data_IF_328566388948
#
_entry.id   IF_328566388948
#
_cell.length_a   1.000
_cell.length_b   1.000
_cell.length_c   1.000
_cell.angle_alpha   90.00
_cell.angle_beta   90.00
_cell.angle_gamma   90.00
#
_symmetry.space_group_name_H-M   'P 1'
#
loop_
_entity.id
_entity.type
_entity.pdbx_description
1 polymer ?
#
# COMPACT_ATOMS: atom_id res chain seq x y z
N UNK A 1 -5.22 58.84 -17.32
CA UNK A 1 -5.36 58.41 -15.96
C UNK A 1 -6.76 57.65 -15.88
N UNK A 2 -6.42 56.31 -15.32
CA UNK A 2 -7.37 55.29 -15.12
C UNK A 2 -7.72 55.10 -13.61
N UNK A 3 -8.74 55.66 -12.94
CA UNK A 3 -8.87 55.45 -11.74
C UNK A 3 -9.18 54.26 -11.63
N UNK A 4 -8.58 53.87 -10.59
CA UNK A 4 -8.23 52.36 -10.28
C UNK A 4 -9.18 52.51 -8.78
N UNK A 5 -10.32 51.81 -9.15
CA UNK A 5 -11.26 52.07 -7.95
C UNK A 5 -11.41 51.56 -7.36
N UNK A 6 -11.80 51.15 -5.83
CA UNK A 6 -11.14 50.80 -4.49
C UNK A 6 -12.06 49.75 -4.42
N UNK A 7 -12.37 48.63 -5.81
CA UNK A 7 -13.01 47.45 -5.43
C UNK A 7 -11.75 46.66 -6.21
N UNK A 8 -10.70 47.23 -6.50
CA UNK A 8 -9.47 46.32 -7.53
C UNK A 8 -8.75 46.08 -6.05
N UNK A 9 -8.65 47.09 -5.32
CA UNK A 9 -7.73 46.77 -4.14
C UNK A 9 -8.07 45.67 -2.77
N UNK A 10 -9.22 45.80 -3.43
CA UNK A 10 -9.93 44.44 -2.46
C UNK A 10 -9.87 43.26 -2.84
N UNK A 11 -10.33 43.44 -4.01
CA UNK A 11 -10.36 41.93 -5.01
C UNK A 11 -8.90 41.57 -4.66
N UNK A 12 -7.61 42.25 -5.36
CA UNK A 12 -6.20 42.22 -5.19
C UNK A 12 -5.50 41.79 -3.16
N UNK A 13 -6.34 42.26 -2.48
CA UNK A 13 -6.41 41.95 -0.64
C UNK A 13 -7.20 40.62 -0.59
N UNK A 14 -8.14 40.31 -1.28
CA UNK A 14 -8.97 38.66 -1.24
C UNK A 14 -8.18 37.81 -1.71
N UNK A 15 -7.47 38.18 -2.85
CA UNK A 15 -6.25 36.97 -3.53
C UNK A 15 -5.08 37.05 -2.72
N UNK A 16 -5.13 37.76 -2.38
CA UNK A 16 -3.50 37.64 -1.31
C UNK A 16 -3.93 37.12 0.07
N UNK A 17 -4.91 36.95 0.28
CA UNK A 17 -5.49 36.34 1.45
C UNK A 17 -5.92 34.88 1.53
N UNK A 18 -6.23 34.35 0.22
CA UNK A 18 -6.50 32.84 -0.50
C UNK A 18 -5.11 32.72 -0.99
N UNK A 19 -4.12 33.14 -1.58
CA UNK A 19 -2.61 32.65 -1.81
C UNK A 19 -1.85 32.28 -0.46
N UNK A 20 -2.19 33.19 0.54
CA UNK A 20 -1.53 32.91 1.83
C UNK A 20 -2.39 31.40 2.30
N UNK A 21 -3.55 31.42 2.45
CA UNK A 21 -4.26 29.92 2.70
C UNK A 21 -3.85 29.04 2.11
N UNK A 22 -3.56 28.96 0.72
CA UNK A 22 -3.35 27.47 0.12
C UNK A 22 -2.12 27.64 0.05
N UNK A 23 -1.15 28.57 0.54
CA UNK A 23 0.45 28.22 0.89
C UNK A 23 0.31 27.38 2.55
N UNK A 24 -0.58 27.81 3.32
CA UNK A 24 -0.48 27.11 4.73
C UNK A 24 -1.10 25.88 4.37
N UNK A 25 -1.96 25.53 3.23
CA UNK A 25 -2.77 24.14 3.08
C UNK A 25 -1.88 23.08 2.57
N UNK A 26 -0.94 23.45 1.59
CA UNK A 26 0.05 22.75 0.31
C UNK A 26 0.83 22.56 1.66
N UNK A 27 1.79 23.59 2.84
CA UNK A 27 2.64 23.27 3.66
C UNK A 27 2.51 22.09 4.31
N UNK A 28 0.90 22.23 5.04
CA UNK A 28 0.37 21.30 5.93
C UNK A 28 0.31 19.87 5.30
N UNK A 29 -0.21 19.54 4.37
CA UNK A 29 -0.75 18.53 3.32
C UNK A 29 0.71 17.78 3.05
N UNK A 30 2.01 18.56 2.74
CA UNK A 30 3.41 17.76 2.67
C UNK A 30 3.38 17.58 3.89
N UNK A 31 3.44 18.26 4.84
CA UNK A 31 4.08 17.68 6.22
C UNK A 31 3.10 16.35 6.51
N UNK A 32 2.22 16.34 6.21
CA UNK A 32 1.07 15.04 6.39
C UNK A 32 1.76 13.79 5.80
N UNK A 33 1.96 14.28 4.13
CA UNK A 33 2.48 13.39 3.17
C UNK A 33 3.93 12.44 4.02
N UNK A 34 5.03 13.62 4.02
CA UNK A 34 5.98 13.19 4.24
C UNK A 34 6.03 12.48 5.73
N UNK A 35 5.33 12.46 6.52
CA UNK A 35 5.08 12.00 7.96
C UNK A 35 4.20 10.27 7.34
N UNK A 36 3.59 10.22 6.65
CA UNK A 36 2.79 9.24 6.09
C UNK A 36 4.16 8.23 4.90
N UNK A 37 4.68 8.84 4.50
CA UNK A 37 5.92 7.76 3.48
C UNK A 37 6.31 7.61 4.31
N UNK A 38 7.65 8.53 6.02
CA UNK A 38 8.02 7.68 6.93
C UNK A 38 7.43 6.61 7.40
N UNK A 39 6.25 6.45 7.83
CA UNK A 39 5.33 5.25 8.30
C UNK A 39 5.53 4.28 7.02
N UNK A 40 5.43 4.17 5.82
CA UNK A 40 5.52 3.14 5.27
C UNK A 40 6.61 2.66 4.51
N UNK A 41 7.91 3.48 4.95
CA UNK A 41 9.07 3.03 5.14
C UNK A 41 9.74 2.13 5.84
N UNK A 42 9.40 2.67 7.46
CA UNK A 42 9.09 1.93 8.31
C UNK A 42 8.85 0.80 8.10
N UNK A 43 7.85 0.20 8.21
CA UNK A 43 6.53 -0.70 7.83
C UNK A 43 7.20 -1.61 6.95
N UNK A 44 7.65 -1.28 5.86
CA UNK A 44 8.26 -1.77 5.11
C UNK A 44 9.75 -2.81 5.32
N UNK A 45 10.47 -1.87 5.58
CA UNK A 45 11.77 -2.36 6.83
C UNK A 45 11.28 -3.30 7.61
N UNK A 46 10.72 -3.15 8.09
CA UNK A 46 10.17 -4.32 9.18
C UNK A 46 9.71 -5.85 8.76
N UNK A 47 8.62 -5.48 7.69
CA UNK A 47 8.35 -6.81 7.01
C UNK A 47 9.33 -7.33 6.19
N UNK A 48 10.69 -6.46 5.89
CA UNK A 48 11.51 -7.03 5.36
C UNK A 48 12.75 -7.97 6.38
N UNK A 49 12.94 -7.47 7.52
CA UNK A 49 13.38 -7.87 8.69
C UNK A 49 12.66 -8.95 8.91
N UNK A 50 11.21 -8.85 8.95
CA UNK A 50 10.46 -10.35 9.80
C UNK A 50 10.79 -11.79 8.69
N UNK A 51 10.67 -11.27 7.23
CA UNK A 51 10.68 -11.49 5.92
C UNK A 51 12.12 -12.70 5.91
N UNK A 52 13.17 -11.87 6.65
CA UNK A 52 14.41 -11.90 6.55
C UNK A 52 14.81 -12.75 7.89
N UNK A 53 14.69 -12.27 8.49
CA UNK A 53 14.69 -13.32 9.81
C UNK A 53 14.36 -14.93 9.47
N UNK A 54 15.64 -16.01 9.78
CA UNK A 54 15.82 -17.32 9.45
C UNK A 54 14.71 -17.77 10.68
N UNK A 55 13.61 -18.21 10.26
CA UNK A 55 12.85 -19.31 11.36
C UNK A 55 13.70 -19.62 12.97
N UNK A 56 13.71 -19.30 13.83
CA UNK A 56 14.25 -20.42 15.09
C UNK A 56 13.36 -21.04 15.00
N UNK A 57 13.95 -22.82 14.33
CA UNK A 57 13.87 -23.84 14.37
C UNK A 57 13.96 -24.87 13.03
N UNK A 58 14.42 -24.05 11.85
CA UNK A 58 14.77 -24.91 10.56
C UNK A 58 15.86 -25.14 11.31
N UNK A 59 16.30 -26.34 11.61
CA UNK A 59 17.23 -27.24 11.95
C UNK A 59 17.83 -27.91 10.47
N UNK A 60 19.36 -27.67 10.05
CA UNK A 60 19.30 -28.53 8.78
C UNK A 60 19.19 -30.24 9.07
N UNK A 61 18.07 -30.87 8.77
CA UNK A 61 17.85 -31.89 8.26
C UNK A 61 17.39 -31.89 6.97
N UNK A 62 18.99 -31.77 6.38
CA UNK A 62 18.45 -32.76 5.23
C UNK A 62 18.24 -33.67 5.20
N UNK A 63 17.52 -34.09 5.55
CA UNK A 63 16.46 -35.70 5.71
C UNK A 63 15.45 -35.73 4.88
N UNK A 64 15.82 -36.69 4.12
CA UNK A 64 14.79 -37.34 2.99
C UNK A 64 13.05 -37.16 3.26
N UNK A 65 12.40 -36.24 1.92
CA UNK A 65 11.25 -35.96 1.86
C UNK A 65 10.39 -37.52 2.66
N UNK A 66 9.87 -37.37 3.92
CA UNK A 66 9.23 -38.04 4.37
C UNK A 66 7.99 -37.85 3.79
N UNK A 67 6.59 -38.48 4.28
CA UNK A 67 5.22 -38.41 3.34
C UNK A 67 4.91 -36.60 4.31
N UNK A 68 4.98 -36.48 5.34
CA UNK A 68 4.53 -35.32 6.40
C UNK A 68 4.46 -34.11 5.74
N UNK A 69 5.29 -33.30 4.81
CA UNK A 69 5.16 -32.58 4.17
C UNK A 69 4.59 -31.89 3.08
N UNK A 70 3.66 -33.06 2.34
CA UNK A 70 2.51 -32.37 1.52
C UNK A 70 1.48 -31.90 2.16
N UNK A 71 0.70 -32.52 3.65
CA UNK A 71 -0.52 -31.68 4.10
C UNK A 71 -0.14 -30.04 4.43
N UNK A 72 1.27 -29.72 4.76
CA UNK A 72 1.49 -28.47 5.36
C UNK A 72 1.37 -27.47 3.88
N UNK A 73 2.06 -27.69 2.78
CA UNK A 73 1.92 -27.67 0.68
C UNK A 73 0.39 -27.07 0.68
N UNK A 74 -0.31 -28.00 0.56
CA UNK A 74 -1.59 -28.19 0.63
C UNK A 74 -2.18 -27.29 1.43
N UNK A 75 -2.63 -26.61 3.12
CA UNK A 75 -3.30 -26.01 3.98
C UNK A 75 -2.73 -24.47 3.15
N UNK A 76 -1.10 -24.30 3.30
CA UNK A 76 -0.98 -23.29 2.86
C UNK A 76 -0.94 -22.59 1.42
N UNK A 77 -1.68 -23.25 -0.05
CA UNK A 77 -1.92 -22.97 -1.03
C UNK A 77 -3.53 -22.64 -0.58
N UNK A 78 -4.37 -23.26 0.21
CA UNK A 78 -5.84 -23.11 0.23
C UNK A 78 -5.63 -21.78 0.68
N UNK A 79 -5.19 -21.59 2.06
CA UNK A 79 -5.01 -20.63 2.80
C UNK A 79 -4.94 -19.22 2.11
N UNK A 80 -3.90 -19.69 0.84
CA UNK A 80 -3.47 -18.03 -0.49
C UNK A 80 -4.87 -18.19 -0.93
N UNK A 81 -5.46 -19.21 -1.51
CA UNK A 81 -6.83 -19.20 -2.83
C UNK A 81 -8.06 -18.59 -2.02
N UNK A 82 -7.86 -18.67 -0.44
CA UNK A 82 -8.91 -18.20 0.65
C UNK A 82 -8.17 -16.95 0.69
N UNK A 83 -7.53 -16.23 0.80
CA UNK A 83 -6.81 -14.67 0.37
C UNK A 83 -7.44 -14.61 -0.27
N UNK A 84 -6.43 -14.56 -1.72
CA UNK A 84 -7.23 -14.04 -2.99
C UNK A 84 -8.28 -13.52 -3.02
N UNK A 85 -9.59 -14.85 -2.91
CA UNK A 85 -10.83 -14.53 -3.33
C UNK A 85 -11.74 -13.80 -2.55
N UNK A 86 -10.67 -13.43 -1.33
CA UNK A 86 -11.90 -12.53 -0.05
C UNK A 86 -11.11 -11.13 -0.42
N UNK A 87 -9.79 -10.75 -0.25
CA UNK A 87 -9.53 -9.42 -1.02
C UNK A 87 -10.24 -9.36 -2.25
N UNK A 88 -10.26 -9.86 -3.58
CA UNK A 88 -11.29 -9.78 -4.36
C UNK A 88 -12.51 -8.90 -4.30
N UNK A 89 -13.42 -9.96 -3.50
CA UNK A 89 -14.54 -9.59 -3.03
C UNK A 89 -14.46 -8.51 -1.85
N UNK A 90 -13.50 -7.94 -1.42
CA UNK A 90 -13.39 -6.45 -0.45
C UNK A 90 -13.47 -5.22 -1.10
N UNK A 91 -14.09 -4.30 -0.01
CA UNK A 91 -14.23 -3.31 -0.16
C UNK A 91 -12.57 -2.29 -0.51
N UNK A 92 -11.57 -2.99 -0.52
CA UNK A 92 -10.31 -2.81 -0.95
C UNK A 92 -10.20 -3.24 -2.09
N UNK A 93 -10.79 -3.74 -3.11
CA UNK A 93 -10.42 -4.40 -4.24
C UNK A 93 -9.99 -3.52 -5.61
N UNK A 94 -10.66 -1.87 -5.34
CA UNK A 94 -10.01 -0.92 -6.54
C UNK A 94 -8.26 -1.14 -6.23
N UNK A 95 -7.85 -1.40 -4.92
CA UNK A 95 -6.43 -0.65 -4.14
C UNK A 95 -5.83 -2.10 -4.91
N UNK A 96 -6.37 -2.99 -4.42
CA UNK A 96 -5.49 -4.55 -4.66
C UNK A 96 -5.44 -4.88 -6.67
N UNK A 97 -6.18 -4.09 -7.01
CA UNK A 97 -5.90 -4.56 -8.63
C UNK A 97 -5.10 -3.45 -9.18
N UNK A 98 -4.39 -2.79 -8.73
CA UNK A 98 -3.32 -1.77 -8.93
C UNK A 98 -2.20 -2.46 -9.18
N UNK A 99 -1.95 -2.81 -7.65
CA UNK A 99 -0.71 -3.45 -7.87
C UNK A 99 -0.49 -5.11 -9.23
N UNK A 100 0.11 -4.95 -10.13
CA UNK A 100 0.54 -6.13 -10.69
C UNK A 100 1.38 -7.35 -10.27
N UNK A 101 1.24 -7.72 -8.95
CA UNK A 101 1.89 -9.08 -8.17
C UNK A 101 0.47 -9.90 -7.84
N UNK A 102 -0.45 -8.74 -7.67
CA UNK A 102 -1.90 -9.61 -7.15
C UNK A 102 -2.37 -9.48 -8.23
N UNK A 103 -2.75 -9.07 -9.29
CA UNK A 103 -3.02 -10.04 -11.21
C UNK A 103 -2.15 -10.90 -11.45
N UNK A 104 -1.01 -11.41 -11.17
CA UNK A 104 -0.13 -12.76 -11.47
C UNK A 104 -0.36 -13.55 -10.89
N UNK A 105 -0.59 -13.05 -9.39
CA UNK A 105 -0.81 -14.41 -8.54
C UNK A 105 -2.60 -14.83 -8.45
N UNK A 106 -3.24 -13.92 -8.84
CA UNK A 106 -4.58 -14.11 -9.04
C UNK A 106 -4.67 -15.05 -10.75
N UNK A 107 -4.10 -15.20 -11.38
CA UNK A 107 -4.00 -16.04 -12.68
C UNK A 107 -3.32 -16.88 -12.40
N UNK A 108 -2.27 -16.93 -11.61
CA UNK A 108 -1.67 -18.18 -11.45
C UNK A 108 -2.20 -19.18 -10.48
N UNK A 109 -3.15 -19.18 -9.20
CA UNK A 109 -3.69 -19.81 -8.38
C UNK A 109 -5.55 -19.57 -8.46
N UNK A 110 -5.92 -18.93 -9.12
CA UNK A 110 -7.44 -18.74 -9.62
C UNK A 110 -7.87 -18.86 -10.68
N UNK A 111 -7.22 -18.86 -11.81
CA UNK A 111 -7.64 -19.15 -13.49
C UNK A 111 -7.01 -20.69 -13.58
N UNK A 112 -6.05 -21.22 -12.86
CA UNK A 112 -5.53 -22.29 -12.91
C UNK A 112 -6.54 -23.70 -12.45
N UNK A 113 -7.37 -23.39 -12.30
CA UNK A 113 -8.19 -23.92 -11.51
C UNK A 113 -8.99 -25.02 -12.76
N UNK A 114 -8.76 -25.92 -13.10
CA UNK A 114 -9.42 -26.64 -14.31
C UNK A 114 -10.82 -26.85 -13.81
#
# INVERSE_FOLDING_TARGET
MRDLSPTTDKDAASLAMENELLRYETLHLRARLAGVERRLVAANQELRRVSAAPAPGRATAVAAPGPAAAPQVDRSRNDLVWLLRRLDGSAGRWVVRRFSGFRDLKARYLEETP
#
